data_IF_243024508256
#
_entry.id   IF_243024508256
#
_cell.length_a   1.000
_cell.length_b   1.000
_cell.length_c   1.000
_cell.angle_alpha   90.00
_cell.angle_beta   90.00
_cell.angle_gamma   90.00
#
_symmetry.space_group_name_H-M   'P 1'
#
loop_
_entity.id
_entity.type
_entity.pdbx_description
1 polymer ?
#
# COMPACT_ATOMS: atom_id res chain seq x y z
N UNK A 1 6.79 3.44 20.66
CA UNK A 1 5.85 3.77 20.15
C UNK A 1 4.19 4.33 21.15
N UNK A 2 4.58 3.49 22.10
CA UNK A 2 3.30 4.15 23.12
C UNK A 2 2.45 5.00 23.76
N UNK A 3 3.75 6.26 23.06
CA UNK A 3 3.89 7.51 23.36
C UNK A 3 3.55 8.63 22.32
N UNK A 4 3.85 8.40 21.23
CA UNK A 4 4.37 8.79 20.02
C UNK A 4 3.12 9.53 19.62
N UNK A 5 3.66 10.70 18.49
CA UNK A 5 2.97 11.28 18.06
C UNK A 5 2.17 10.32 16.30
N UNK A 6 1.02 10.75 16.33
CA UNK A 6 -0.17 10.14 14.92
C UNK A 6 1.21 9.81 13.65
N UNK A 7 1.70 11.21 13.30
CA UNK A 7 2.86 11.29 12.69
C UNK A 7 3.90 10.80 12.76
N UNK A 8 4.22 10.13 13.58
CA UNK A 8 5.92 9.31 14.07
C UNK A 8 5.38 7.44 13.79
N UNK A 9 3.99 7.43 14.22
CA UNK A 9 3.95 5.94 14.08
C UNK A 9 3.47 5.67 12.28
N UNK A 10 2.99 6.74 11.57
CA UNK A 10 2.80 6.56 10.24
C UNK A 10 4.02 6.73 9.59
N UNK A 11 5.21 7.59 9.94
CA UNK A 11 6.31 7.78 9.48
C UNK A 11 7.20 6.19 9.85
N UNK A 12 7.02 5.35 11.05
CA UNK A 12 7.73 4.63 11.17
C UNK A 12 7.22 3.14 10.40
N UNK A 13 5.95 2.95 10.12
CA UNK A 13 5.65 1.92 9.30
C UNK A 13 4.86 2.08 7.99
N UNK A 14 4.94 3.18 7.32
CA UNK A 14 4.47 3.33 6.06
C UNK A 14 6.08 2.69 5.12
N UNK A 15 7.56 2.75 5.88
CA UNK A 15 8.73 2.21 5.15
C UNK A 15 8.71 0.84 5.08
N UNK A 16 8.29 0.55 6.47
CA UNK A 16 8.33 -1.16 6.62
C UNK A 16 7.15 -1.84 5.79
N UNK A 17 6.05 -1.57 5.25
CA UNK A 17 5.32 -1.84 4.66
C UNK A 17 5.34 -1.70 3.55
N UNK A 18 6.12 -0.59 2.87
CA UNK A 18 6.30 -0.61 1.60
C UNK A 18 7.61 -2.08 1.06
N UNK A 19 8.56 -1.89 2.01
CA UNK A 19 9.59 -3.15 2.08
C UNK A 19 8.91 -4.22 2.06
N UNK A 20 8.47 -4.52 2.74
CA UNK A 20 7.25 -5.99 2.82
C UNK A 20 6.48 -6.14 1.91
N UNK A 21 5.84 -5.63 1.61
CA UNK A 21 4.92 -5.49 -0.10
C UNK A 21 5.31 -5.60 -1.24
N UNK A 22 6.69 -4.62 -1.18
CA UNK A 22 7.63 -5.03 -2.62
C UNK A 22 7.99 -6.04 -2.57
N UNK A 23 8.80 -6.91 -1.30
CA UNK A 23 9.10 -8.31 -1.35
C UNK A 23 8.53 -9.50 -1.64
N UNK A 24 7.37 -9.16 -1.37
CA UNK A 24 5.86 -10.56 -1.95
C UNK A 24 5.09 -9.93 -2.88
N UNK A 25 5.46 -8.71 -3.92
CA UNK A 25 5.31 -8.44 -4.84
C UNK A 25 4.71 -9.43 -5.62
N UNK A 26 5.77 -9.77 -6.01
CA UNK A 26 5.72 -11.45 -7.20
C UNK A 26 4.96 -12.63 -6.87
N UNK A 27 4.66 -12.70 -5.66
CA UNK A 27 3.53 -14.23 -5.52
C UNK A 27 2.16 -13.88 -5.37
N UNK A 28 1.61 -14.63 -5.39
CA UNK A 28 0.27 -15.05 -4.65
C UNK A 28 0.21 -14.05 -3.47
N UNK A 29 0.17 -12.95 -3.22
CA UNK A 29 0.06 -12.79 -1.41
C UNK A 29 -1.11 -11.89 -1.33
N UNK A 30 -2.42 -11.57 -2.16
CA UNK A 30 -3.65 -10.69 -1.80
C UNK A 30 -4.18 -11.20 -0.70
N UNK A 31 -4.86 -12.28 -0.38
CA UNK A 31 -5.26 -12.77 1.03
C UNK A 31 -4.62 -12.70 2.32
N UNK A 32 -3.06 -12.79 2.22
CA UNK A 32 -2.09 -12.01 2.87
C UNK A 32 -1.65 -11.08 3.68
N UNK A 33 -1.55 -10.57 2.14
CA UNK A 33 -2.23 -8.45 2.73
C UNK A 33 -3.48 -8.51 3.12
N UNK A 34 -4.44 -8.61 2.82
CA UNK A 34 -5.41 -8.75 3.64
C UNK A 34 -5.38 -8.91 4.84
N UNK A 35 -4.94 -9.88 5.33
CA UNK A 35 -4.85 -10.23 6.74
C UNK A 35 -3.78 -9.57 7.32
N UNK A 36 -2.96 -9.32 6.64
CA UNK A 36 -1.97 -8.24 7.83
C UNK A 36 -2.86 -7.04 7.72
N UNK A 37 -3.64 -6.58 7.07
CA UNK A 37 -3.80 -5.30 7.06
C UNK A 37 -5.09 -5.07 8.37
N UNK A 38 -5.98 -6.23 8.52
CA UNK A 38 -6.59 -6.47 9.58
C UNK A 38 -5.81 -6.43 10.64
N UNK A 39 -4.69 -7.07 10.67
CA UNK A 39 -3.60 -7.38 11.93
C UNK A 39 -3.18 -5.72 12.60
N UNK A 40 -2.82 -5.03 11.57
CA UNK A 40 -2.47 -3.72 11.47
C UNK A 40 -3.14 -2.75 12.18
N UNK A 41 -4.51 -3.08 11.13
CA UNK A 41 -5.97 -1.94 11.97
C UNK A 41 -5.73 -2.57 12.95
N UNK A 42 -6.47 -3.51 13.83
CA UNK A 42 -6.40 -4.27 15.18
C UNK A 42 -5.55 -3.48 16.55
N UNK A 43 -4.06 -3.66 15.99
CA UNK A 43 -2.80 -2.68 16.11
C UNK A 43 -2.91 -1.11 16.62
N UNK A 44 -3.49 -0.10 15.33
CA UNK A 44 -3.87 1.00 15.38
C UNK A 44 -4.68 1.35 16.15
N UNK A 45 -5.86 0.66 16.20
CA UNK A 45 -6.90 0.74 17.07
C UNK A 45 -6.81 1.00 18.43
N UNK A 46 -6.23 -0.42 18.98
CA UNK A 46 -5.78 -0.63 20.19
C UNK A 46 -4.14 0.62 20.98
N UNK A 47 -3.62 1.07 19.69
CA UNK A 47 -2.66 2.22 20.25
C UNK A 47 -3.90 3.71 20.14
N UNK A 48 -4.43 4.03 19.54
CA UNK A 48 -5.37 4.86 19.71
C UNK A 48 -6.51 4.87 20.97
N UNK A 49 -6.95 3.77 21.40
CA UNK A 49 -7.65 3.44 22.44
C UNK A 49 -6.69 3.65 23.73
N UNK A 50 -5.24 3.30 23.29
CA UNK A 50 -4.62 3.13 25.29
C UNK A 50 -4.73 4.65 25.50
N UNK A 51 -4.44 5.46 24.01
CA UNK A 51 -3.89 6.94 24.26
C UNK A 51 -5.29 8.07 24.68
N UNK A 52 -6.14 7.21 25.02
CA UNK A 52 -7.62 8.22 25.21
C UNK A 52 -8.06 7.39 25.87
N UNK A 53 -7.87 6.96 27.26
CA UNK A 53 -8.74 5.74 28.39
C UNK A 53 -10.10 6.55 28.09
N UNK A 54 -10.03 7.78 28.70
CA UNK A 54 -11.78 8.36 28.60
C UNK A 54 -12.76 8.50 27.63
N UNK A 55 -12.17 8.26 26.39
CA UNK A 55 -12.72 8.38 25.31
C UNK A 55 -13.42 6.96 24.67
N UNK A 56 -14.33 7.35 24.15
CA UNK A 56 -15.54 6.36 23.46
C UNK A 56 -15.22 5.59 21.80
N UNK A 57 -15.48 4.78 21.20
CA UNK A 57 -14.84 4.20 20.36
C UNK A 57 -15.10 5.00 18.91
N UNK A 58 -16.34 6.03 19.11
CA UNK A 58 -16.69 6.93 17.87
C UNK A 58 -15.80 8.17 17.89
N UNK A 59 -15.48 8.43 18.87
CA UNK A 59 -14.63 9.88 19.20
C UNK A 59 -13.01 9.35 18.48
N UNK A 60 -12.40 7.98 18.97
CA UNK A 60 -11.34 7.72 18.46
C UNK A 60 -11.57 7.64 16.72
N UNK A 61 -12.41 6.78 16.67
CA UNK A 61 -12.52 6.40 14.97
C UNK A 61 -12.66 7.95 14.08
N UNK A 62 -13.25 9.11 14.77
CA UNK A 62 -13.18 10.70 13.96
C UNK A 62 -12.08 10.84 14.16
N UNK A 63 -11.72 10.91 15.29
CA UNK A 63 -10.09 11.97 15.29
C UNK A 63 -8.69 10.86 14.44
N UNK A 64 -8.76 9.79 14.41
CA UNK A 64 -7.68 9.12 13.89
C UNK A 64 -8.30 8.40 12.49
N UNK A 65 -8.97 7.97 12.22
CA UNK A 65 -9.42 7.27 11.30
C UNK A 65 -11.03 8.01 9.97
N UNK A 66 -9.94 8.72 8.78
CA UNK A 66 -10.42 9.47 8.24
C UNK A 66 -10.55 8.96 6.68
N UNK A 67 -11.60 9.25 5.64
CA UNK A 67 -12.29 8.93 4.70
C UNK A 67 -10.54 9.09 3.67
N UNK A 68 -10.40 8.67 3.00
CA UNK A 68 -8.83 8.38 2.08
C UNK A 68 -10.26 7.79 0.55
N UNK A 69 -10.36 7.98 -0.28
CA UNK A 69 -10.99 7.93 -1.41
C UNK A 69 -12.11 6.98 -1.70
N UNK A 70 -12.46 5.69 -1.40
CA UNK A 70 -13.12 5.02 -0.99
C UNK A 70 -13.20 4.05 0.80
N UNK A 71 -12.05 4.55 1.08
CA UNK A 71 -11.98 4.13 2.13
C UNK A 71 -11.92 5.15 3.58
N UNK A 72 -13.05 4.40 4.41
CA UNK A 72 -13.54 5.57 5.45
C UNK A 72 -12.81 5.27 6.70
N UNK A 73 -11.83 4.21 6.62
CA UNK A 73 -11.13 3.58 7.84
C UNK A 73 -9.59 4.25 7.83
N UNK A 74 -9.15 4.65 7.08
CA UNK A 74 -7.38 5.20 6.61
C UNK A 74 -7.26 5.43 7.74
N UNK A 75 -6.08 5.47 8.86
CA UNK A 75 -5.21 6.23 10.20
C UNK A 75 -4.79 7.09 9.18
N UNK A 76 -5.17 8.23 9.70
CA UNK A 76 -4.17 9.52 9.18
C UNK A 76 -4.58 10.74 9.72
N UNK A 77 -3.55 11.66 9.80
CA UNK A 77 -3.59 13.13 10.64
C UNK A 77 -4.23 14.31 9.49
N UNK A 78 -4.72 15.35 9.99
CA UNK A 78 -5.07 15.92 9.33
C UNK A 78 -4.05 17.07 8.30
N UNK A 79 -3.20 16.63 8.23
CA UNK A 79 -2.33 17.05 7.40
C UNK A 79 -2.29 15.91 5.83
N UNK A 80 -2.87 15.09 5.76
CA UNK A 80 -3.33 14.43 4.98
C UNK A 80 -2.56 12.87 4.73
N UNK A 81 -1.64 13.06 5.96
CA UNK A 81 -0.16 11.91 5.73
C UNK A 81 -0.97 10.71 6.58
N UNK A 82 -0.88 9.45 6.05
CA UNK A 82 -1.81 8.53 5.95
C UNK A 82 -0.82 7.00 6.10
N UNK A 83 -1.35 6.17 6.50
CA UNK A 83 -0.93 5.28 6.31
C UNK A 83 -1.18 4.07 5.04
N UNK A 84 -0.30 3.45 4.58
CA UNK A 84 -0.03 2.64 3.46
C UNK A 84 -0.65 1.51 3.48
N UNK A 85 -1.95 0.65 3.10
CA UNK A 85 -2.29 -0.72 3.44
C UNK A 85 -1.50 -1.80 2.60
N UNK A 86 -1.10 -2.93 2.78
CA UNK A 86 -0.53 -4.12 2.25
C UNK A 86 -1.19 -4.18 0.70
N UNK A 87 -2.52 -4.38 1.25
CA UNK A 87 -3.77 -3.97 0.15
C UNK A 87 -3.62 -2.88 -1.33
N UNK A 88 -2.89 -1.87 -0.94
CA UNK A 88 -2.60 -1.01 -1.74
C UNK A 88 -2.04 -1.11 -2.92
N UNK A 89 -0.74 -2.09 -3.03
CA UNK A 89 0.56 -2.68 -3.93
C UNK A 89 -0.21 -3.28 -5.03
N UNK A 90 0.44 -2.77 -5.95
CA UNK A 90 -0.20 -3.90 -7.32
C UNK A 90 0.88 -5.16 -6.92
N UNK A 91 -0.36 -6.50 -7.08
CA UNK A 91 0.56 -7.57 -7.20
C UNK A 91 1.20 -8.05 -8.57
N UNK A 92 2.30 -7.92 -8.70
CA UNK A 92 3.08 -8.31 -9.93
C UNK A 92 3.41 -9.81 -10.49
N UNK A 93 2.54 -10.47 -11.60
CA UNK A 93 3.05 -11.64 -11.40
C UNK A 93 4.23 -11.78 -12.50
N UNK A 94 4.74 -13.23 -12.01
CA UNK A 94 5.76 -13.49 -13.21
C UNK A 94 5.28 -14.32 -14.36
N UNK A 95 5.45 -13.61 -16.01
CA UNK A 95 4.97 -14.64 -16.88
C UNK A 95 5.91 -15.35 -17.17
N UNK A 96 5.63 -16.75 -17.07
CA UNK A 96 6.57 -18.28 -17.47
C UNK A 96 7.09 -18.14 -18.85
N UNK A 97 8.04 -17.93 -18.91
CA UNK A 97 8.95 -18.36 -20.35
C UNK A 97 8.18 -19.76 -21.48
N UNK A 98 7.85 -19.40 -22.36
CA UNK A 98 7.38 -20.49 -23.48
C UNK A 98 8.63 -21.45 -23.60
N UNK A 99 8.27 -23.14 -22.96
CA UNK A 99 9.14 -23.75 -22.96
C UNK A 99 9.98 -24.01 -24.29
N UNK A 100 10.10 -23.15 -25.15
CA UNK A 100 10.99 -23.39 -26.22
C UNK A 100 12.06 -22.23 -26.56
N UNK A 101 12.18 -21.66 -25.51
CA UNK A 101 13.15 -20.46 -25.03
C UNK A 101 14.18 -20.88 -24.14
N UNK A 102 15.51 -20.72 -24.19
CA UNK A 102 16.42 -21.28 -23.54
C UNK A 102 16.81 -19.28 -23.46
N UNK A 103 17.24 -19.43 -21.68
CA UNK A 103 17.84 -18.26 -20.46
C UNK A 103 18.79 -17.28 -21.50
N UNK A 104 19.87 -18.15 -22.48
CA UNK A 104 20.56 -17.60 -23.09
C UNK A 104 20.46 -16.99 -24.65
N UNK A 105 18.85 -17.52 -25.43
CA UNK A 105 18.76 -16.82 -26.35
C UNK A 105 18.33 -15.25 -26.47
N UNK A 106 19.49 -14.48 -26.92
CA UNK A 106 19.86 -13.02 -26.76
C UNK A 106 18.52 -12.21 -26.46
N UNK A 107 17.38 -12.52 -26.56
CA UNK A 107 16.47 -11.76 -26.78
C UNK A 107 15.28 -11.53 -25.33
N UNK A 108 16.15 -11.99 -24.23
CA UNK A 108 15.33 -11.74 -23.14
C UNK A 108 14.98 -10.94 -22.39
N UNK A 109 16.47 -10.30 -22.23
CA UNK A 109 16.37 -8.39 -22.09
C UNK A 109 15.29 -7.57 -22.70
N UNK A 110 14.86 -7.65 -23.75
CA UNK A 110 13.51 -6.98 -23.87
C UNK A 110 12.28 -6.67 -23.80
N UNK A 111 12.15 -8.37 -22.84
CA UNK A 111 10.85 -8.43 -22.38
C UNK A 111 10.41 -7.62 -21.23
N UNK A 112 12.00 -7.69 -20.32
CA UNK A 112 11.40 -6.63 -18.75
C UNK A 112 11.44 -5.07 -19.83
N UNK A 113 12.11 -4.90 -20.93
CA UNK A 113 11.88 -2.98 -20.74
C UNK A 113 10.89 -3.05 -21.56
N UNK A 114 10.28 -3.82 -22.34
CA UNK A 114 8.69 -3.22 -22.53
C UNK A 114 7.86 -3.33 -22.20
N UNK A 115 7.67 -3.77 -20.96
CA UNK A 115 6.75 -3.65 -19.76
C UNK A 115 6.86 -2.22 -18.57
N UNK A 116 8.59 -2.21 -18.40
CA UNK A 116 8.85 -0.76 -17.86
C UNK A 116 8.11 0.63 -18.72
N UNK A 117 7.99 0.46 -20.51
CA UNK A 117 7.76 1.57 -20.94
C UNK A 117 6.28 1.68 -20.96
N UNK A 118 5.17 0.58 -21.01
CA UNK A 118 3.70 0.58 -21.30
C UNK A 118 3.29 1.34 -19.91
N UNK A 119 3.48 0.85 -18.87
CA UNK A 119 2.86 1.28 -17.36
C UNK A 119 3.48 2.80 -17.43
N UNK A 120 4.32 3.03 -17.82
CA UNK A 120 4.60 4.94 -17.84
C UNK A 120 3.85 5.58 -18.59
N UNK A 121 3.50 5.18 -19.92
CA UNK A 121 2.20 5.74 -20.72
C UNK A 121 1.03 5.66 -19.92
N UNK A 122 0.58 4.70 -19.82
CA UNK A 122 -0.35 4.29 -19.10
C UNK A 122 -0.99 5.76 -18.00
N UNK A 123 -0.08 5.84 -17.19
CA UNK A 123 -0.32 6.20 -16.17
C UNK A 123 0.00 8.04 -16.60
N UNK A 124 0.29 8.40 -17.55
CA UNK A 124 0.54 10.00 -18.49
C UNK A 124 -0.05 10.41 -18.77
N UNK A 125 -1.40 9.40 -19.48
CA UNK A 125 -2.90 9.49 -19.85
C UNK A 125 -3.45 9.62 -19.10
N UNK A 126 -3.73 8.54 -17.93
CA UNK A 126 -4.85 8.89 -16.99
C UNK A 126 -4.26 10.32 -16.39
N UNK A 127 -2.98 10.93 -16.20
CA UNK A 127 -2.76 11.90 -15.49
C UNK A 127 -2.97 13.28 -16.44
N UNK A 128 -3.12 13.08 -17.83
CA UNK A 128 -3.34 14.27 -19.11
C UNK A 128 -4.87 14.22 -18.76
N UNK A 129 -5.99 13.40 -18.61
CA UNK A 129 -7.24 13.28 -19.10
C UNK A 129 -7.84 14.17 -17.59
N UNK A 130 -6.97 13.49 -16.75
CA UNK A 130 -7.55 14.35 -14.92
C UNK A 130 -6.88 15.94 -14.55
N UNK A 131 -6.77 16.60 -15.98
CA UNK A 131 -6.17 17.71 -15.76
C UNK A 131 -6.94 18.53 -17.05
N UNK A 132 -7.80 18.12 -17.59
CA UNK A 132 -8.65 18.66 -18.54
C UNK A 132 -10.13 18.26 -18.45
N UNK A 133 -10.27 18.69 -17.06
CA UNK A 133 -11.97 18.36 -16.41
C UNK A 133 -11.31 19.42 -15.16
#
# INVERSE_FOLDING_TARGET
MRGESQEAVISNINPIVRGWCQYYTSVVSNKTFHSMDMIMYTQLWRWAKFKHPNKGGHWIKRKYFKKYGNDNWRFMTSNEIHIRKHGDHVIRRHIKVKGTRSPYDGLAIQSFKYNSRKIATSNKITEDTARQM
#
